data_IF_633095747552
#
_entry.id   IF_633095747552
#
_cell.length_a   1.000
_cell.length_b   1.000
_cell.length_c   1.000
_cell.angle_alpha   90.00
_cell.angle_beta   90.00
_cell.angle_gamma   90.00
#
_symmetry.space_group_name_H-M   'P 1'
#
loop_
_entity.id
_entity.type
_entity.pdbx_description
1 polymer ?
#
# COMPACT_ATOMS: atom_id res chain seq x y z
N UNK A 1 32.07 4.30 -1.64
CA UNK A 1 32.29 3.68 -3.31
C UNK A 1 30.39 3.16 -3.33
N UNK A 2 29.71 4.22 -3.65
CA UNK A 2 28.24 3.76 -3.95
C UNK A 2 28.16 3.55 -5.42
N UNK A 3 27.85 2.01 -6.35
CA UNK A 3 27.39 1.94 -7.35
C UNK A 3 26.49 3.19 -7.86
N UNK A 4 26.26 3.56 -8.94
CA UNK A 4 24.76 4.59 -9.49
C UNK A 4 24.11 3.55 -9.07
N UNK A 5 22.87 4.12 -8.72
CA UNK A 5 21.71 3.35 -8.70
C UNK A 5 20.84 2.62 -10.03
N UNK A 6 20.48 1.50 -9.83
CA UNK A 6 20.34 0.79 -11.06
C UNK A 6 19.22 1.65 -12.02
N UNK A 7 19.46 1.66 -13.40
CA UNK A 7 19.04 2.16 -14.34
C UNK A 7 17.60 1.91 -13.96
N UNK A 8 16.40 3.06 -14.11
CA UNK A 8 14.81 2.08 -14.16
C UNK A 8 15.20 1.09 -15.79
N UNK A 9 14.32 0.68 -16.17
CA UNK A 9 14.23 -0.50 -16.85
C UNK A 9 13.26 0.03 -17.07
N UNK A 10 12.88 -0.05 -18.91
CA UNK A 10 11.24 0.54 -19.86
C UNK A 10 10.20 -0.84 -19.41
N UNK A 11 9.42 -0.56 -19.12
CA UNK A 11 8.09 -1.50 -18.97
C UNK A 11 7.94 -2.11 -20.35
N UNK A 12 8.13 -3.79 -20.01
CA UNK A 12 7.78 -4.54 -21.23
C UNK A 12 6.00 -5.06 -20.78
N UNK A 13 5.43 -5.68 -21.55
CA UNK A 13 3.99 -6.00 -22.12
C UNK A 13 3.93 -6.79 -20.58
N UNK A 14 4.42 -7.72 -19.84
CA UNK A 14 4.52 -8.14 -18.71
C UNK A 14 4.32 -7.49 -17.52
N UNK A 15 4.82 -6.59 -17.66
CA UNK A 15 4.87 -4.97 -16.46
C UNK A 15 3.15 -4.17 -16.44
N UNK A 16 3.04 -3.83 -18.07
CA UNK A 16 1.65 -3.59 -18.27
C UNK A 16 0.93 -4.81 -17.80
N UNK A 17 0.38 -5.98 -18.34
CA UNK A 17 -0.32 -6.62 -17.33
C UNK A 17 -0.63 -6.83 -15.88
N UNK A 18 0.66 -6.99 -15.54
CA UNK A 18 0.90 -7.17 -13.97
C UNK A 18 0.14 -6.13 -13.47
N UNK A 19 0.88 -4.95 -14.14
CA UNK A 19 -0.14 -3.31 -13.40
C UNK A 19 -1.42 -3.57 -13.51
N UNK A 20 -2.40 -3.66 -14.56
CA UNK A 20 -3.62 -3.66 -14.31
C UNK A 20 -4.16 -5.06 -13.48
N UNK A 21 -3.55 -5.72 -13.82
CA UNK A 21 -4.14 -6.97 -12.66
C UNK A 21 -3.93 -6.29 -11.53
N UNK A 22 -3.07 -5.63 -10.78
CA UNK A 22 -2.72 -5.18 -9.70
C UNK A 22 -3.74 -3.75 -9.31
N UNK A 23 -3.96 -3.24 -10.47
CA UNK A 23 -4.92 -2.21 -10.49
C UNK A 23 -6.01 -2.43 -10.35
N UNK A 24 -6.68 -3.96 -10.55
CA UNK A 24 -7.84 -4.26 -10.63
C UNK A 24 -8.09 -4.78 -9.18
N UNK A 25 -7.40 -5.53 -8.77
CA UNK A 25 -7.09 -6.39 -7.66
C UNK A 25 -7.06 -5.03 -5.86
N UNK A 26 -6.00 -3.94 -6.08
CA UNK A 26 -5.90 -2.46 -5.62
C UNK A 26 -7.49 -1.78 -5.61
N UNK A 27 -8.01 -1.68 -6.84
CA UNK A 27 -9.33 -1.08 -7.05
C UNK A 27 -10.46 -1.60 -6.10
N UNK A 28 -10.45 -3.17 -6.21
CA UNK A 28 -12.03 -3.42 -5.35
C UNK A 28 -11.40 -4.27 -3.88
N UNK A 29 -10.03 -4.94 -3.84
CA UNK A 29 -10.18 -4.82 -2.32
C UNK A 29 -9.24 -4.28 -0.94
N UNK A 30 -8.39 -3.63 -2.06
CA UNK A 30 -7.03 -2.50 -1.52
C UNK A 30 -6.48 -3.19 -0.40
N UNK A 31 -6.58 -4.52 0.15
CA UNK A 31 -5.81 -4.92 1.42
C UNK A 31 -4.55 -5.54 0.77
N UNK A 32 -3.15 -5.25 1.01
CA UNK A 32 -2.26 -5.60 0.82
C UNK A 32 -1.66 -5.36 -0.77
N UNK A 33 -2.22 -4.46 -1.06
CA UNK A 33 -2.07 -3.96 -2.62
C UNK A 33 -0.17 -3.66 -2.63
N UNK A 34 0.24 -2.89 -1.48
CA UNK A 34 1.56 -2.35 -1.96
C UNK A 34 2.46 -3.50 -1.68
N UNK A 35 2.34 -5.08 -1.19
CA UNK A 35 3.51 -5.83 -1.39
C UNK A 35 3.68 -6.38 -3.43
N UNK A 36 2.20 -6.18 -3.70
CA UNK A 36 2.39 -6.76 -5.17
C UNK A 36 3.25 -5.33 -6.25
N UNK A 37 2.92 -4.25 -5.88
CA UNK A 37 3.30 -2.82 -6.42
C UNK A 37 4.89 -3.17 -6.30
N UNK A 38 5.81 -3.16 -4.98
CA UNK A 38 6.96 -3.28 -4.91
C UNK A 38 7.67 -3.88 -5.47
N UNK A 39 6.80 -5.54 -5.10
CA UNK A 39 7.46 -6.42 -6.24
C UNK A 39 7.64 -6.46 -7.74
N UNK A 40 6.44 -5.75 -8.36
CA UNK A 40 6.40 -5.25 -9.88
C UNK A 40 7.55 -3.83 -10.27
N UNK A 41 7.72 -3.26 -8.98
CA UNK A 41 8.94 -2.38 -9.49
C UNK A 41 10.03 -3.04 -8.95
N UNK A 42 10.32 -3.41 -8.61
CA UNK A 42 11.90 -4.25 -7.90
C UNK A 42 12.01 -5.42 -9.14
N UNK A 43 11.32 -6.14 -9.66
CA UNK A 43 11.81 -6.93 -10.38
C UNK A 43 11.41 -6.82 -11.81
N UNK A 44 10.60 -6.16 -12.23
CA UNK A 44 10.28 -5.65 -13.07
C UNK A 44 11.03 -4.32 -13.89
N UNK A 45 10.66 -3.14 -13.22
CA UNK A 45 11.46 -1.94 -13.09
C UNK A 45 12.58 -1.48 -12.73
N UNK A 46 13.41 -2.93 -12.02
CA UNK A 46 14.65 -2.56 -11.49
C UNK A 46 14.94 -1.60 -10.42
N UNK A 47 13.65 -0.92 -9.94
CA UNK A 47 13.65 -0.23 -8.80
C UNK A 47 14.37 -0.59 -7.57
N UNK A 48 15.28 0.05 -6.76
CA UNK A 48 15.81 -0.19 -5.41
C UNK A 48 14.87 -0.30 -4.36
N UNK A 49 14.42 -0.82 -3.33
CA UNK A 49 13.33 -0.85 -2.47
C UNK A 49 12.99 0.46 -1.70
N UNK A 50 13.81 1.40 -1.98
CA UNK A 50 13.53 2.85 -1.58
C UNK A 50 12.36 3.61 -2.62
N UNK A 51 13.06 3.66 -3.74
CA UNK A 51 12.54 3.93 -4.71
C UNK A 51 10.87 3.30 -5.39
N UNK A 52 10.75 1.95 -4.81
CA UNK A 52 9.54 1.21 -4.96
C UNK A 52 8.73 1.37 -4.02
N UNK A 53 8.98 1.90 -2.75
CA UNK A 53 7.70 2.15 -1.93
C UNK A 53 7.64 3.64 -1.85
N UNK A 54 8.26 4.66 -2.48
CA UNK A 54 8.21 5.67 -2.98
C UNK A 54 6.80 5.67 -3.97
N UNK A 55 7.45 5.69 -5.29
CA UNK A 55 6.49 5.26 -6.03
C UNK A 55 4.96 4.19 -5.76
N UNK A 56 5.00 3.18 -4.52
CA UNK A 56 3.72 2.84 -4.66
C UNK A 56 3.29 3.44 -3.81
N UNK A 57 3.78 4.71 -2.77
CA UNK A 57 2.99 5.43 -2.13
C UNK A 57 2.18 6.23 -2.78
N UNK A 58 3.14 6.93 -3.86
CA UNK A 58 2.54 7.92 -4.36
C UNK A 58 0.82 7.38 -5.50
N UNK A 59 1.66 6.33 -5.83
CA UNK A 59 0.57 5.23 -7.05
C UNK A 59 -0.70 5.30 -6.23
N UNK A 60 -0.77 4.71 -4.72
CA UNK A 60 -1.82 4.35 -3.51
C UNK A 60 -2.73 5.19 -3.59
N UNK A 61 -2.07 6.85 -3.62
CA UNK A 61 -2.86 7.84 -3.13
C UNK A 61 -3.52 8.62 -3.98
N UNK A 62 -2.98 8.30 -5.39
CA UNK A 62 -3.38 9.21 -6.92
C UNK A 62 -4.82 8.05 -7.06
N UNK A 63 -4.97 6.63 -7.48
CA UNK A 63 -5.41 6.35 -7.40
C UNK A 63 -6.86 5.58 -6.57
N UNK A 64 -6.59 5.72 -5.17
CA UNK A 64 -6.75 5.86 -4.35
C UNK A 64 -8.29 7.00 -4.87
N UNK A 65 -7.62 8.05 -4.76
CA UNK A 65 -8.77 9.37 -5.17
C UNK A 65 -10.05 9.18 -5.82
N UNK A 66 -9.10 8.41 -7.39
CA UNK A 66 -9.93 7.73 -8.47
C UNK A 66 -11.09 6.72 -8.03
N UNK A 67 -10.58 5.90 -7.34
CA UNK A 67 -11.79 4.90 -6.81
C UNK A 67 -12.67 5.83 -5.90
N UNK A 68 -12.37 6.33 -5.02
CA UNK A 68 -13.21 6.99 -4.17
C UNK A 68 -14.51 7.95 -4.91
N UNK A 69 -13.55 8.45 -5.84
CA UNK A 69 -14.87 9.17 -6.98
C UNK A 69 -15.43 8.34 -7.75
N UNK A 70 -14.90 7.33 -8.30
CA UNK A 70 -15.76 6.37 -8.69
C UNK A 70 -17.18 5.47 -8.13
N UNK A 71 -16.58 5.12 -6.84
CA UNK A 71 -17.68 4.48 -5.90
C UNK A 71 -18.71 5.59 -5.28
N UNK A 72 -18.06 7.03 -5.21
CA UNK A 72 -19.11 8.16 -4.92
C UNK A 72 -20.19 8.09 -5.83
N UNK A 73 -19.86 8.29 -6.94
CA UNK A 73 -21.01 8.31 -8.17
C UNK A 73 -21.76 7.50 -8.01
N UNK A 74 -21.35 6.02 -7.88
CA UNK A 74 -22.32 4.58 -8.18
C UNK A 74 -23.35 4.72 -6.61
N UNK A 75 -22.93 5.72 -5.95
CA UNK A 75 -23.81 5.93 -4.39
C UNK A 75 -23.67 4.75 -3.84
N UNK A 76 -21.99 4.01 -3.36
CA UNK A 76 -21.84 2.78 -3.12
C UNK A 76 -20.69 2.93 -1.95
N UNK A 77 -20.91 4.48 -1.66
CA UNK A 77 -20.02 4.81 -0.30
C UNK A 77 -20.94 5.48 0.95
N UNK A 78 -20.89 4.26 2.37
CA UNK A 78 -21.21 4.82 3.33
C UNK A 78 -20.15 6.04 4.09
N UNK A 79 -20.93 6.84 4.23
CA UNK A 79 -19.99 8.14 4.22
C UNK A 79 -19.58 8.16 5.73
N UNK A 80 -20.55 7.83 6.67
CA UNK A 80 -20.19 8.05 8.16
C UNK A 80 -18.64 6.58 8.56
N UNK A 81 -19.25 5.31 7.85
CA UNK A 81 -18.19 4.63 7.98
C UNK A 81 -16.77 5.15 7.29
N UNK A 82 -16.67 5.12 6.15
CA UNK A 82 -15.43 5.84 5.48
C UNK A 82 -15.01 6.91 6.28
N UNK A 83 -15.52 7.79 6.67
CA UNK A 83 -15.21 8.79 7.70
C UNK A 83 -13.96 8.10 8.79
N UNK A 84 -14.66 7.29 9.57
CA UNK A 84 -13.94 6.26 10.45
C UNK A 84 -12.94 5.77 10.30
N UNK A 85 -13.18 5.32 8.86
CA UNK A 85 -11.93 4.49 8.72
C UNK A 85 -10.55 5.42 8.17
N UNK A 86 -11.59 6.59 7.32
CA UNK A 86 -9.74 6.74 6.99
C UNK A 86 -9.67 7.60 7.79
N UNK A 87 -9.95 8.39 9.29
CA UNK A 87 -9.48 8.58 10.39
C UNK A 87 -8.20 7.52 10.49
N UNK A 88 -9.03 6.33 11.15
CA UNK A 88 -8.03 5.24 11.98
C UNK A 88 -6.85 5.07 10.64
N UNK A 89 -7.04 5.22 9.46
CA UNK A 89 -5.92 4.54 8.25
C UNK A 89 -5.11 5.44 8.57
N UNK A 90 -5.74 6.94 9.13
CA UNK A 90 -4.63 8.00 8.66
C UNK A 90 -3.92 8.01 9.69
N UNK A 91 -4.14 7.81 11.70
CA UNK A 91 -3.42 7.68 12.43
C UNK A 91 -3.02 6.68 12.24
N UNK A 92 -3.23 5.41 12.30
CA UNK A 92 -1.97 4.36 11.99
C UNK A 92 -1.15 4.53 10.93
N UNK A 93 -1.35 4.70 10.01
CA UNK A 93 -0.44 4.81 8.90
C UNK A 93 0.92 6.22 9.49
N UNK A 94 -0.01 7.06 10.03
CA UNK A 94 1.25 8.05 10.71
C UNK A 94 2.09 7.67 11.74
N UNK A 95 0.96 7.11 12.63
CA UNK A 95 1.98 6.87 13.89
C UNK A 95 2.73 5.18 13.54
N UNK A 96 2.53 4.66 12.58
CA UNK A 96 3.48 2.94 12.26
C UNK A 96 4.76 4.17 11.24
N UNK A 97 4.62 5.05 10.24
CA UNK A 97 5.61 5.31 9.98
C UNK A 97 6.80 6.07 11.13
N UNK A 98 6.31 7.04 12.04
CA UNK A 98 6.70 7.03 13.15
C UNK A 98 7.41 6.11 13.98
N UNK A 99 6.80 5.36 14.74
CA UNK A 99 7.65 4.26 15.13
C UNK A 99 8.76 3.83 14.57
N UNK A 100 8.39 3.70 13.14
CA UNK A 100 9.62 3.04 12.05
C UNK A 100 10.75 3.63 11.80
N UNK A 101 10.57 4.81 11.77
CA UNK A 101 11.65 5.61 11.98
C UNK A 101 12.69 5.85 13.25
N UNK A 102 11.85 5.86 14.46
CA UNK A 102 12.15 5.81 16.00
C UNK A 102 13.02 4.90 16.33
N UNK A 103 12.35 3.35 16.58
CA UNK A 103 12.68 2.05 16.87
C UNK A 103 12.88 1.30 16.50
N UNK A 104 12.94 1.54 14.61
CA UNK A 104 13.56 0.05 14.28
C UNK A 104 12.76 -0.98 13.93
N UNK A 105 13.23 -2.08 13.55
CA UNK A 105 12.34 -2.98 13.08
C UNK A 105 11.63 -4.02 14.25
N UNK A 106 12.33 -4.40 14.82
CA UNK A 106 11.72 -5.08 15.80
C UNK A 106 10.68 -5.06 16.74
N UNK A 107 10.64 -3.46 17.36
CA UNK A 107 8.79 -2.76 17.37
C UNK A 107 7.81 -3.36 16.45
N UNK A 108 7.97 -2.59 15.18
CA UNK A 108 7.92 -2.65 14.55
C UNK A 108 6.96 -3.74 13.87
N UNK A 109 7.94 -4.79 14.24
CA UNK A 109 7.65 -6.21 13.64
C UNK A 109 6.32 -6.92 15.34
N UNK A 110 6.45 -6.74 16.59
CA UNK A 110 6.09 -6.68 17.25
C UNK A 110 4.36 -6.12 17.15
N UNK A 111 4.49 -4.73 17.11
CA UNK A 111 3.15 -4.42 17.01
C UNK A 111 2.27 -4.90 15.65
N UNK A 112 2.89 -5.52 14.57
CA UNK A 112 2.06 -6.10 13.72
C UNK A 112 1.47 -6.97 13.93
N UNK A 113 3.10 -7.55 14.88
CA UNK A 113 2.26 -9.24 15.53
C UNK A 113 0.77 -9.04 16.46
N UNK A 114 0.89 -7.93 17.14
CA UNK A 114 -0.14 -8.12 17.85
C UNK A 114 -1.55 -7.35 17.89
N UNK A 115 -1.32 -6.45 16.80
CA UNK A 115 -2.51 -6.08 15.98
C UNK A 115 -3.00 -7.06 15.14
N UNK A 116 -2.56 -8.21 14.51
CA UNK A 116 -2.80 -9.33 13.76
C UNK A 116 -4.17 -10.31 14.49
N UNK A 117 -2.70 -10.58 15.89
CA UNK A 117 -3.47 -11.18 16.99
C UNK A 117 -5.33 -10.80 16.87
N UNK A 118 -5.07 -9.90 17.66
CA UNK A 118 -6.37 -8.77 18.09
C UNK A 118 -7.33 -9.22 17.06
N UNK A 119 -6.93 -8.44 16.09
CA UNK A 119 -7.67 -8.46 14.53
C UNK A 119 -8.40 -9.76 14.61
N UNK A 120 -7.54 -10.48 14.19
CA UNK A 120 -8.14 -11.97 14.01
C UNK A 120 -9.40 -12.49 15.61
N UNK A 121 -8.71 -12.22 16.58
CA UNK A 121 -9.44 -12.55 17.96
C UNK A 121 -11.40 -12.11 17.54
N UNK A 122 -11.11 -10.77 17.17
CA UNK A 122 -11.93 -10.01 17.02
C UNK A 122 -13.06 -10.50 15.84
N UNK A 123 -12.54 -11.18 14.62
CA UNK A 123 -13.40 -11.95 13.60
C UNK A 123 -14.01 -13.36 14.37
N UNK A 124 -13.61 -13.74 15.51
CA UNK A 124 -13.94 -14.90 16.59
C UNK A 124 -15.12 -14.88 17.10
N UNK A 125 -15.35 -13.65 17.49
CA UNK A 125 -16.15 -13.19 18.79
C UNK A 125 -17.89 -12.38 17.73
#
# INVERSE_FOLDING_TARGET
MTTPPPEPRPPGTAAYALALLIGVYGGFLQAGVGFPLIALFVSHLGHDLLRANAAKVALVFVYTLLVVAVFAAAGQIDWPRAGQLAIGMTFGGWLGARMQLRAGAPLVRWTIVVMVAVSGASLLV
#
